data_IF_676936906014
#
_entry.id   IF_676936906014
#
_cell.length_a   1.000
_cell.length_b   1.000
_cell.length_c   1.000
_cell.angle_alpha   90.00
_cell.angle_beta   90.00
_cell.angle_gamma   90.00
#
_symmetry.space_group_name_H-M   'P 1'
#
loop_
_entity.id
_entity.type
_entity.pdbx_description
1 polymer ?
#
# COMPACT_ATOMS: atom_id res chain seq x y z
N UNK A 1 3.62 -9.71 -11.27
CA UNK A 1 1.97 -8.57 -11.05
C UNK A 1 0.95 -9.39 -10.61
N UNK A 2 0.43 -8.15 -9.67
CA UNK A 2 -1.15 -8.87 -8.48
C UNK A 2 -1.96 -8.47 -9.55
N UNK A 3 -2.98 -9.34 -9.70
CA UNK A 3 -4.46 -9.64 -10.11
C UNK A 3 -5.07 -8.59 -9.26
N UNK A 4 -6.56 -7.92 -9.76
CA UNK A 4 -7.09 -6.91 -9.09
C UNK A 4 -7.78 -7.58 -7.26
N UNK A 5 -7.95 -8.91 -7.47
CA UNK A 5 -8.31 -9.19 -6.37
C UNK A 5 -6.95 -9.30 -5.00
N UNK A 6 -5.96 -9.62 -5.82
CA UNK A 6 -4.56 -9.92 -4.55
C UNK A 6 -4.41 -8.30 -4.14
N UNK A 7 -4.83 -7.51 -5.08
CA UNK A 7 -4.76 -5.91 -4.15
C UNK A 7 -5.27 -5.25 -3.51
N UNK A 8 -6.56 -6.13 -2.99
CA UNK A 8 -7.31 -5.31 -2.43
C UNK A 8 -7.11 -6.33 -0.89
N UNK A 9 -6.65 -7.58 -0.96
CA UNK A 9 -6.14 -8.16 0.01
C UNK A 9 -4.82 -7.36 0.82
N UNK A 10 -4.07 -7.12 -0.42
CA UNK A 10 -2.71 -6.53 0.41
C UNK A 10 -3.00 -4.81 0.84
N UNK A 11 -3.97 -4.04 0.68
CA UNK A 11 -4.66 -3.54 0.72
C UNK A 11 -5.02 -3.54 2.75
N UNK A 12 -5.84 -4.44 2.63
CA UNK A 12 -6.67 -5.01 3.91
C UNK A 12 -5.66 -5.30 4.61
N UNK A 13 -4.36 -6.10 4.55
CA UNK A 13 -3.33 -6.22 5.34
C UNK A 13 -2.20 -5.12 5.23
N UNK A 14 -2.31 -4.12 4.92
CA UNK A 14 -1.74 -2.82 4.90
C UNK A 14 -2.27 -2.19 6.46
N UNK A 15 -4.01 -1.95 5.99
CA UNK A 15 -4.16 -1.43 6.94
C UNK A 15 -3.88 -1.69 8.42
N UNK A 16 -4.43 -3.48 8.32
CA UNK A 16 -4.37 -4.09 9.79
C UNK A 16 -3.43 -4.11 10.34
N UNK A 17 -1.70 -4.60 9.52
CA UNK A 17 -0.69 -5.03 10.23
C UNK A 17 -0.16 -3.48 9.87
N UNK A 18 -0.22 -2.60 9.41
CA UNK A 18 0.91 -1.46 9.03
C UNK A 18 0.27 -0.39 10.04
N UNK A 19 -1.14 -0.26 9.43
CA UNK A 19 -1.86 1.16 10.23
C UNK A 19 -1.80 1.75 9.14
N UNK A 20 -1.72 2.07 7.80
CA UNK A 20 -1.42 2.27 6.39
C UNK A 20 -2.84 2.21 5.88
N UNK A 21 -3.68 3.64 5.27
CA UNK A 21 -4.39 3.58 4.84
C UNK A 21 -4.06 4.02 3.50
N UNK A 22 -4.30 2.98 2.39
CA UNK A 22 -4.09 3.13 0.81
C UNK A 22 -5.45 4.20 0.12
N UNK A 23 -4.84 5.51 -0.20
CA UNK A 23 -5.99 5.92 -0.95
C UNK A 23 -6.18 5.49 -2.81
N UNK A 24 -7.56 5.36 -2.56
CA UNK A 24 -7.66 4.73 -4.49
C UNK A 24 -6.64 5.21 -5.46
N UNK A 25 -5.98 6.78 -5.11
CA UNK A 25 -5.86 7.45 -6.32
C UNK A 25 -4.13 6.45 -6.05
N UNK A 26 -3.37 6.02 -4.85
CA UNK A 26 -2.58 5.76 -4.87
C UNK A 26 -2.64 4.35 -5.32
N UNK A 27 -3.58 3.16 -5.64
CA UNK A 27 -3.89 2.26 -6.33
C UNK A 27 -3.40 1.77 -7.92
N UNK A 28 -2.12 1.78 -8.24
CA UNK A 28 -1.41 2.20 -9.60
C UNK A 28 -0.61 0.85 -9.46
N UNK A 29 -0.35 0.74 -10.99
CA UNK A 29 1.14 -1.08 -11.09
C UNK A 29 2.30 -0.07 -10.48
N UNK A 30 2.27 0.93 -10.54
CA UNK A 30 3.55 1.95 -9.92
C UNK A 30 3.49 1.85 -8.67
N UNK A 31 2.90 1.93 -7.95
CA UNK A 31 2.59 1.82 -6.74
C UNK A 31 2.67 0.27 -5.99
N UNK A 32 1.53 -0.20 -6.67
CA UNK A 32 1.41 -1.81 -5.71
C UNK A 32 1.50 -2.98 -6.59
N UNK A 33 1.93 -2.95 -8.03
CA UNK A 33 2.10 -3.44 -9.37
C UNK A 33 3.40 -4.70 -9.22
N UNK A 34 3.89 -4.35 -8.07
CA UNK A 34 5.70 -4.92 -7.84
C UNK A 34 5.69 -5.48 -6.31
N UNK A 35 6.30 -6.12 -5.32
CA UNK A 35 6.96 -6.54 -4.32
C UNK A 35 7.73 -5.49 -3.65
N UNK A 36 8.38 -4.73 -4.56
CA UNK A 36 9.54 -3.36 -4.39
C UNK A 36 9.22 -2.43 -4.80
N UNK A 37 8.01 -2.26 -5.23
CA UNK A 37 7.03 -0.69 -5.36
C UNK A 37 5.90 -0.85 -4.14
N UNK A 38 5.71 -2.17 -3.18
CA UNK A 38 5.03 -1.62 -2.00
C UNK A 38 5.68 -1.84 -1.32
N UNK A 39 7.10 -2.34 -1.02
CA UNK A 39 7.84 -2.14 0.04
C UNK A 39 8.35 -0.24 0.10
N UNK A 40 8.76 0.12 -0.92
CA UNK A 40 8.89 1.70 -1.20
C UNK A 40 8.06 2.32 -0.73
N UNK A 41 6.53 1.85 -1.06
CA UNK A 41 5.68 2.79 -0.54
C UNK A 41 5.09 2.58 1.13
N UNK A 42 5.18 1.41 1.42
CA UNK A 42 5.20 1.31 2.86
C UNK A 42 5.85 2.18 3.75
N UNK A 43 7.53 1.92 2.94
CA UNK A 43 8.52 2.53 3.34
C UNK A 43 8.46 4.26 3.80
N UNK A 44 8.00 4.73 2.70
CA UNK A 44 8.03 6.39 2.46
C UNK A 44 6.24 6.74 3.48
N UNK A 45 5.21 5.92 3.55
CA UNK A 45 4.30 5.97 4.35
C UNK A 45 4.17 6.06 6.13
N UNK A 46 5.34 5.48 6.77
CA UNK A 46 6.17 5.10 7.51
C UNK A 46 6.58 6.30 8.25
N UNK A 47 7.75 6.86 7.01
CA UNK A 47 8.64 7.85 7.01
C UNK A 47 7.82 9.20 6.70
N UNK A 48 6.77 9.29 6.43
CA UNK A 48 5.64 10.19 6.40
C UNK A 48 4.84 11.33 7.99
N UNK A 49 4.76 9.95 8.52
CA UNK A 49 4.13 9.93 9.74
C UNK A 49 2.72 10.44 9.52
N UNK A 50 1.70 9.95 8.28
CA UNK A 50 0.71 9.96 7.63
C UNK A 50 -0.13 8.71 7.97
N UNK A 51 0.17 8.39 8.66
CA UNK A 51 -0.47 6.77 9.02
C UNK A 51 -1.29 7.52 10.70
N UNK A 52 -2.52 8.05 10.23
CA UNK A 52 -3.65 8.20 11.12
C UNK A 52 -3.41 10.13 11.55
N UNK A 53 -4.00 10.71 10.45
CA UNK A 53 -4.46 11.84 11.06
C UNK A 53 -5.89 12.32 10.63
#
# INVERSE_FOLDING_TARGET
>A
MIDSMGVMELIAFLRDEFGIAVADEDITESNLGTMTDIARYVSTQRGNGNGAR
#
